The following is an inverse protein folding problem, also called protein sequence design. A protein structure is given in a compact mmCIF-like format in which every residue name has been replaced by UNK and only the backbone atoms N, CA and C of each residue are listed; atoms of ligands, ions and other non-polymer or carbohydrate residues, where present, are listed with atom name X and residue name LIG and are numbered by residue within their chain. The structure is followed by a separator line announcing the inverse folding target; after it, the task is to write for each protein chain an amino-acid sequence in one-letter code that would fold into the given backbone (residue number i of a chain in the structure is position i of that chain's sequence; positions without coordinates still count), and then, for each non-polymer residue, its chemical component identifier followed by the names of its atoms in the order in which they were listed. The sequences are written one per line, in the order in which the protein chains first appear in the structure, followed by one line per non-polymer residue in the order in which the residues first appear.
data_IF_362176008214
#
_entry.id   IF_362176008214
#
_cell.length_a   1.000
_cell.length_b   1.000
_cell.length_c   1.000
_cell.angle_alpha   90.00
_cell.angle_beta   90.00
_cell.angle_gamma   90.00
#
_symmetry.space_group_name_H-M   'P 1'
#
loop_
_entity.id
_entity.type
_entity.pdbx_description
1 polymer ?
#
# COMPACT_ATOMS: atom_id res chain seq x y z
N UNK A 1 5.75 18.03 -29.10
CA UNK A 1 6.22 16.59 -28.87
C UNK A 1 5.06 15.56 -28.84
N UNK A 2 5.01 15.73 -30.46
CA UNK A 2 3.75 14.51 -30.42
C UNK A 2 4.18 12.98 -30.55
N UNK A 3 4.03 12.64 -29.49
CA UNK A 3 4.47 11.01 -28.91
C UNK A 3 3.16 10.19 -29.99
N UNK A 4 3.88 9.42 -31.29
CA UNK A 4 2.87 8.74 -32.45
C UNK A 4 2.66 7.60 -31.97
N UNK A 5 0.47 7.28 -31.57
CA UNK A 5 0.24 5.90 -31.76
C UNK A 5 -0.01 5.51 -32.94
N UNK A 6 1.45 4.82 -33.27
CA UNK A 6 1.33 3.50 -33.84
C UNK A 6 0.19 2.99 -34.76
N UNK A 7 -0.49 3.68 -35.43
CA UNK A 7 -2.03 3.06 -36.19
C UNK A 7 -1.45 1.79 -36.73
N UNK A 8 -1.28 0.49 -36.26
CA UNK A 8 -0.88 -0.40 -36.90
C UNK A 8 -2.00 -0.82 -37.56
N UNK A 9 -3.05 -0.86 -38.18
CA UNK A 9 -3.92 -0.79 -39.46
C UNK A 9 -3.66 -1.87 -40.21
N UNK A 10 -3.89 -3.17 -39.63
CA UNK A 10 -3.52 -4.54 -39.84
C UNK A 10 -3.41 -5.48 -39.27
N UNK A 11 -2.87 -5.29 -37.94
CA UNK A 11 -2.80 -6.21 -36.81
C UNK A 11 -3.58 -6.50 -36.14
N UNK A 12 -3.49 -7.80 -35.82
CA UNK A 12 -4.77 -7.88 -34.66
C UNK A 12 -4.46 -7.94 -33.04
N UNK A 13 -4.82 -7.57 -32.15
CA UNK A 13 -4.68 -7.30 -30.99
C UNK A 13 -3.97 -8.23 -30.32
N UNK A 14 -3.40 -8.15 -29.52
CA UNK A 14 -2.66 -9.68 -28.41
C UNK A 14 -3.88 -10.57 -28.13
N UNK A 15 -5.10 -9.88 -27.53
CA UNK A 15 -6.28 -10.41 -27.65
C UNK A 15 -6.89 -11.47 -28.14
N UNK A 16 -7.27 -10.36 -29.77
CA UNK A 16 -7.57 -11.27 -30.47
C UNK A 16 -6.52 -11.88 -30.97
N UNK A 17 -5.85 -12.19 -31.08
CA UNK A 17 -4.97 -13.51 -31.76
C UNK A 17 -4.69 -14.25 -30.90
N UNK A 18 -4.61 -14.15 -29.08
CA UNK A 18 -4.69 -15.23 -28.72
C UNK A 18 -5.87 -16.02 -28.94
N UNK A 19 -7.32 -15.25 -28.92
CA UNK A 19 -8.48 -15.80 -28.83
C UNK A 19 -8.93 -16.34 -30.42
N UNK A 20 -7.76 -16.62 -31.02
CA UNK A 20 -7.97 -16.95 -32.77
C UNK A 20 -9.52 -16.21 -33.19
N UNK A 21 -10.13 -15.59 -33.30
CA UNK A 21 -10.84 -14.65 -33.88
C UNK A 21 -10.27 -13.35 -34.71
N UNK A 22 -11.05 -12.76 -35.39
CA UNK A 22 -11.00 -11.33 -36.06
C UNK A 22 -10.56 -10.27 -35.22
N UNK A 23 -10.03 -9.11 -34.91
CA UNK A 23 -10.16 -8.11 -34.31
C UNK A 23 -11.15 -7.19 -35.33
N UNK A 24 -12.10 -6.66 -34.61
CA UNK A 24 -13.01 -5.39 -35.56
C UNK A 24 -12.01 -4.27 -34.76
N UNK A 25 -12.44 -2.94 -35.65
CA UNK A 25 -12.33 -1.85 -35.54
C UNK A 25 -12.44 -1.12 -33.98
N UNK A 26 -13.74 -1.72 -33.41
CA UNK A 26 -13.97 -0.89 -32.29
C UNK A 26 -14.21 -2.10 -30.73
N UNK A 27 -12.79 -2.70 -31.28
CA UNK A 27 -12.74 -4.07 -30.37
C UNK A 27 -11.99 -3.55 -29.13
N UNK A 28 -13.29 -2.50 -28.06
CA UNK A 28 -11.98 -2.42 -26.37
C UNK A 28 -11.15 -3.37 -26.19
N UNK A 29 -10.78 -4.30 -26.22
CA UNK A 29 -8.83 -4.92 -26.11
C UNK A 29 -8.01 -4.39 -27.00
N UNK A 30 -8.14 -3.96 -27.69
CA UNK A 30 -7.30 -3.64 -28.30
C UNK A 30 -6.10 -2.39 -28.56
N UNK A 31 -7.15 -1.12 -27.73
CA UNK A 31 -5.92 -0.05 -27.07
C UNK A 31 -5.15 -0.53 -26.44
N UNK A 32 -5.45 -1.54 -25.12
CA UNK A 32 -5.22 -1.65 -23.90
C UNK A 32 -4.17 -2.91 -24.37
N UNK A 33 -4.19 -3.94 -25.04
CA UNK A 33 -3.37 -5.02 -25.72
C UNK A 33 -3.03 -4.79 -27.03
N UNK A 34 -2.06 -4.33 -26.88
CA UNK A 34 -1.54 -4.35 -28.41
C UNK A 34 -0.73 -5.66 -29.09
N UNK A 35 -0.46 -5.81 -30.03
CA UNK A 35 0.31 -7.09 -30.59
C UNK A 35 1.63 -7.32 -29.93
N UNK A 36 2.26 -5.97 -30.12
CA UNK A 36 3.62 -5.70 -29.40
C UNK A 36 4.09 -6.49 -28.08
N UNK A 37 3.30 -7.06 -27.54
CA UNK A 37 3.39 -7.66 -25.66
C UNK A 37 2.21 -8.51 -26.14
N UNK A 38 2.66 -10.09 -26.63
CA UNK A 38 1.61 -10.85 -26.50
C UNK A 38 1.69 -11.27 -25.19
N UNK A 39 2.64 -11.29 -24.23
CA UNK A 39 2.67 -11.73 -22.83
C UNK A 39 1.74 -11.17 -21.93
N UNK A 40 1.94 -9.99 -22.04
CA UNK A 40 0.52 -8.68 -21.14
C UNK A 40 -0.95 -9.48 -21.29
N UNK A 41 -0.98 -9.56 -22.40
CA UNK A 41 -2.55 -10.24 -22.43
C UNK A 41 -2.30 -11.80 -22.23
N UNK A 42 -1.71 -12.54 -22.11
CA UNK A 42 -1.51 -14.03 -22.13
C UNK A 42 -1.44 -14.26 -20.70
N UNK A 43 -1.09 -13.17 -19.45
CA UNK A 43 -1.06 -13.34 -18.29
C UNK A 43 -2.36 -12.84 -17.57
N UNK A 44 -3.27 -11.96 -18.12
CA UNK A 44 -4.18 -11.48 -18.00
C UNK A 44 -5.80 -12.40 -18.36
N UNK A 45 -5.19 -13.16 -19.23
CA UNK A 45 -6.50 -14.34 -19.75
C UNK A 45 -6.35 -15.35 -18.81
N UNK A 46 -4.84 -15.97 -18.34
CA UNK A 46 -4.85 -16.46 -17.22
C UNK A 46 -5.19 -16.66 -16.21
N UNK A 47 -5.42 -15.37 -15.11
CA UNK A 47 -6.04 -15.05 -14.05
C UNK A 47 -6.97 -14.59 -13.93
N UNK A 48 -7.65 -13.75 -15.08
CA UNK A 48 -8.79 -13.24 -14.78
C UNK A 48 -9.84 -13.98 -15.93
N UNK A 49 -9.83 -14.39 -16.81
CA UNK A 49 -10.40 -15.09 -17.26
C UNK A 49 -10.52 -14.18 -18.97
N UNK A 50 -10.46 -14.80 -20.30
CA UNK A 50 -11.15 -13.38 -21.38
C UNK A 50 -11.85 -13.19 -21.83
N UNK A 51 -13.17 -13.31 -20.47
CA UNK A 51 -14.85 -12.90 -20.92
C UNK A 51 -14.45 -11.78 -19.58
N UNK A 52 -13.81 -12.05 -18.80
CA UNK A 52 -13.88 -11.16 -17.21
C UNK A 52 -13.47 -10.23 -17.54
N UNK A 53 -12.40 -10.08 -18.01
CA UNK A 53 -11.27 -9.05 -18.46
C UNK A 53 -11.87 -8.09 -19.48
N UNK A 54 -12.92 -8.53 -20.54
CA UNK A 54 -13.86 -7.07 -21.14
C UNK A 54 -15.19 -7.15 -20.70
N UNK A 55 -15.58 -7.92 -19.38
CA UNK A 55 -16.60 -7.08 -18.97
C UNK A 55 -16.27 -6.05 -17.74
N UNK A 56 -14.88 -6.26 -17.36
CA UNK A 56 -14.58 -5.32 -16.19
C UNK A 56 -14.37 -4.22 -16.88
N UNK A 57 -13.67 -4.01 -17.88
CA UNK A 57 -12.99 -3.13 -18.71
C UNK A 57 -14.02 -2.33 -19.34
N UNK A 58 -15.52 -3.26 -19.62
CA UNK A 58 -16.48 -2.28 -20.31
C UNK A 58 -17.60 -1.45 -19.08
N UNK A 59 -17.37 -2.11 -18.08
CA UNK A 59 -18.08 -1.61 -16.53
C UNK A 59 -17.30 -0.26 -16.37
N UNK A 60 -16.29 0.09 -16.79
CA UNK A 60 -15.08 1.08 -16.29
C UNK A 60 -15.54 2.53 -17.52
N UNK A 61 -15.69 3.73 -16.61
CA UNK A 61 -15.41 4.54 -18.17
C UNK A 61 -14.72 4.97 -18.98
N UNK A 62 -14.39 5.33 -19.76
CA UNK A 62 -13.61 4.87 -20.87
C UNK A 62 -12.03 5.79 -20.44
N UNK A 63 -11.84 6.49 -19.72
CA UNK A 63 -10.57 7.10 -19.06
C UNK A 63 -9.89 6.15 -17.77
N UNK A 64 -10.95 5.36 -17.54
CA UNK A 64 -10.33 4.35 -16.40
C UNK A 64 -9.29 2.81 -16.69
N UNK A 65 -10.44 2.67 -17.87
CA UNK A 65 -9.98 2.01 -18.71
C UNK A 65 -8.28 1.11 -19.13
N UNK A 66 -7.45 2.50 -19.21
CA UNK A 66 -6.25 2.10 -19.60
C UNK A 66 -5.28 1.43 -18.27
N UNK A 67 -5.26 2.57 -17.27
CA UNK A 67 -5.07 1.94 -15.53
C UNK A 67 -5.48 0.96 -15.25
N UNK A 68 -6.88 0.65 -15.60
CA UNK A 68 -7.61 -1.01 -14.54
C UNK A 68 -6.10 -1.85 -15.95
N UNK A 69 -6.45 -1.91 -17.13
CA UNK A 69 -5.92 -2.78 -17.49
C UNK A 69 -4.20 -2.77 -17.26
N UNK A 70 -3.41 -2.07 -17.17
CA UNK A 70 -2.25 -1.95 -16.47
C UNK A 70 -2.09 -2.42 -15.50
N UNK A 71 -2.62 -2.04 -14.01
CA UNK A 71 -3.18 -2.74 -12.83
C UNK A 71 -3.56 -4.27 -13.17
N UNK A 72 -4.48 -4.53 -13.91
CA UNK A 72 -4.96 -6.57 -14.30
C UNK A 72 -3.54 -6.70 -14.95
N UNK A 73 -2.98 -6.22 -15.69
CA UNK A 73 -1.19 -7.08 -16.35
C UNK A 73 -0.53 -7.14 -15.24
N UNK A 74 -0.44 -6.22 -14.62
CA UNK A 74 0.72 -6.55 -13.09
C UNK A 74 0.42 -7.22 -12.26
N UNK A 75 -0.80 -7.16 -11.79
CA UNK A 75 -1.35 -8.38 -10.53
C UNK A 75 -1.10 -9.81 -10.97
N UNK A 76 -1.49 -9.67 -12.47
CA UNK A 76 -1.82 -11.04 -13.36
C UNK A 76 -0.50 -11.45 -13.20
N UNK A 77 0.51 -10.98 -13.73
CA UNK A 77 1.75 -11.21 -14.05
C UNK A 77 2.70 -11.83 -12.73
N UNK A 78 2.00 -11.04 -11.41
CA UNK A 78 2.32 -11.13 -10.40
C UNK A 78 2.08 -12.49 -9.99
N UNK A 79 0.99 -12.70 -10.00
CA UNK A 79 0.17 -14.13 -9.89
C UNK A 79 0.41 -15.62 -10.68
N UNK A 80 1.41 -15.11 -12.01
CA UNK A 80 2.34 -16.42 -12.43
C UNK A 80 3.37 -15.96 -12.07
N UNK A 81 3.72 -15.34 -11.69
CA UNK A 81 5.28 -15.50 -11.08
C UNK A 81 4.80 -16.06 -9.37
N UNK A 82 4.37 -16.13 -8.89
CA UNK A 82 3.99 -16.47 -7.70
C UNK A 82 2.56 -16.81 -7.65
N UNK A 83 2.36 -18.38 -7.52
CA UNK A 83 0.54 -18.91 -7.87
C UNK A 83 -0.11 -18.19 -6.27
N UNK A 84 0.99 -18.25 -5.07
CA UNK A 84 0.64 -19.01 -3.97
C UNK A 84 -0.12 -17.20 -2.98
N UNK A 85 0.66 -16.03 -3.50
CA UNK A 85 0.82 -14.91 -2.59
C UNK A 85 0.52 -13.85 -3.74
N UNK A 86 1.21 -13.64 -4.78
CA UNK A 86 1.06 -12.96 -6.28
C UNK A 86 1.25 -11.75 -5.43
N UNK A 87 0.36 -10.63 -5.83
CA UNK A 87 0.98 -9.22 -5.40
C UNK A 87 0.48 -9.45 -3.64
N UNK A 88 -0.12 -9.72 -3.27
CA UNK A 88 -0.01 -9.84 -1.57
C UNK A 88 0.81 -10.27 -0.80
N UNK A 89 1.80 -10.76 -1.19
CA UNK A 89 3.14 -11.31 -0.95
C UNK A 89 4.44 -10.23 -0.99
N UNK A 90 3.96 -9.50 -1.83
CA UNK A 90 4.52 -7.58 -2.56
C UNK A 90 4.55 -6.69 -1.31
N UNK A 91 2.64 -6.79 -0.89
CA UNK A 91 2.55 -5.87 0.21
C UNK A 91 3.00 -6.33 1.44
N UNK A 92 2.79 -7.97 1.80
CA UNK A 92 3.54 -8.62 2.85
C UNK A 92 4.84 -7.74 3.18
N UNK A 93 5.30 -8.23 2.56
CA UNK A 93 6.87 -7.47 2.65
C UNK A 93 7.15 -6.09 2.64
N UNK A 94 6.57 -5.55 2.02
CA UNK A 94 6.92 -3.98 2.13
C UNK A 94 6.22 -3.60 3.69
N UNK A 95 5.31 -4.15 4.07
CA UNK A 95 4.57 -3.79 5.14
C UNK A 95 5.06 -4.35 6.69
N UNK A 96 5.93 -5.32 6.20
CA UNK A 96 6.91 -5.62 7.40
C UNK A 96 8.58 -5.09 7.11
N UNK A 97 8.88 -3.81 5.71
CA UNK A 97 9.90 -3.15 6.04
C UNK A 97 9.53 -2.09 6.27
N UNK A 98 7.91 -1.78 6.48
CA UNK A 98 7.46 -0.10 7.10
C UNK A 98 7.80 -0.60 8.72
N UNK A 99 7.26 -1.56 9.09
CA UNK A 99 7.39 -1.80 10.47
C UNK A 99 8.77 -1.76 10.96
N UNK A 100 9.27 -2.89 10.19
CA UNK A 100 10.91 -2.81 10.64
C UNK A 100 11.55 -1.32 10.98
N UNK A 101 11.58 -0.58 9.71
CA UNK A 101 11.75 0.54 9.84
C UNK A 101 11.37 1.70 10.73
N UNK A 102 9.89 2.11 11.24
CA UNK A 102 9.21 1.87 12.26
C UNK A 102 9.98 1.58 13.58
N UNK A 103 10.29 0.86 13.78
CA UNK A 103 11.04 -0.38 15.01
C UNK A 103 12.11 0.73 15.02
N UNK A 104 12.80 0.86 14.40
CA UNK A 104 14.43 1.68 14.67
C UNK A 104 14.26 2.98 14.64
N UNK A 105 13.33 3.45 13.58
CA UNK A 105 13.00 5.40 14.32
C UNK A 105 12.40 5.10 15.96
N UNK A 106 11.83 4.53 16.39
CA UNK A 106 11.39 4.51 17.58
C UNK A 106 12.10 3.84 18.57
N UNK A 107 13.23 3.48 18.39
CA UNK A 107 14.24 3.05 19.09
C UNK A 107 15.34 4.19 19.16
N UNK A 108 15.58 4.79 17.80
CA UNK A 108 16.33 5.64 17.79
C UNK A 108 16.14 7.21 18.69
N UNK A 109 14.90 7.33 18.22
CA UNK A 109 13.96 8.29 19.13
C UNK A 109 13.82 7.64 20.80
N UNK A 110 13.65 6.96 21.09
CA UNK A 110 13.83 7.02 22.60
C UNK A 110 15.56 6.84 23.22
N UNK A 111 16.08 6.45 22.43
CA UNK A 111 17.58 6.94 22.54
C UNK A 111 18.36 7.96 22.84
N UNK A 112 17.74 9.37 21.81
CA UNK A 112 17.90 10.62 21.79
C UNK A 112 17.00 11.03 23.32
N UNK A 113 15.76 10.88 23.50
CA UNK A 113 15.31 11.54 24.59
C UNK A 113 16.02 10.70 25.86
N UNK A 114 16.65 9.77 25.86
CA UNK A 114 17.13 9.36 27.30
C UNK A 114 18.64 9.71 27.26
N UNK A 115 19.21 10.25 26.85
CA UNK A 115 20.69 11.07 26.51
C UNK A 115 20.26 12.60 26.54
N UNK A 116 19.11 13.07 26.11
CA UNK A 116 18.38 14.55 26.56
C UNK A 116 18.15 14.82 27.75
N UNK A 117 17.63 13.64 28.24
CA UNK A 117 17.38 13.88 29.56
C UNK A 117 18.72 13.42 30.56
N UNK A 118 19.10 13.10 30.56
CA UNK A 118 20.56 12.67 31.34
C UNK A 118 21.26 13.93 30.97
N UNK A 119 21.65 14.47 30.09
CA UNK A 119 22.01 15.98 29.81
C UNK A 119 21.48 17.37 30.68
N UNK A 120 20.22 17.02 30.66
CA UNK A 120 19.42 18.27 31.47
C UNK A 120 19.93 17.62 32.85
N UNK A 121 20.03 16.69 33.33
CA UNK A 121 19.92 16.30 34.78
C UNK A 121 21.59 16.40 35.21
N UNK A 122 22.41 16.51 34.26
CA UNK A 122 24.07 16.86 34.45
C UNK A 122 24.57 18.68 34.26
N UNK A 123 23.57 18.98 33.92
CA UNK A 123 23.83 20.40 34.06
C UNK A 123 23.91 21.18 35.27
N UNK A 124 25.04 21.28 35.88
CA UNK A 124 25.88 22.06 37.20
C UNK A 124 24.48 22.98 37.44
N UNK A 125 23.99 23.48 38.83
CA UNK A 125 23.30 24.36 38.90
C UNK A 125 24.17 25.73 39.04
N UNK A 126 24.56 26.35 37.85
CA UNK A 126 25.44 27.70 37.84
C UNK A 126 24.15 28.57 37.39
N UNK A 127 22.89 28.26 37.60
CA UNK A 127 22.13 29.50 37.72
C UNK A 127 21.82 29.82 39.67
N UNK A 128 22.40 28.88 39.97
CA UNK A 128 22.14 29.45 42.17
C UNK A 128 22.80 30.42 42.22
N UNK A 129 24.16 31.07 41.66
CA UNK A 129 24.78 31.71 41.59
C UNK A 129 24.30 33.34 41.35
N UNK A 130 23.34 33.53 40.64
CA UNK A 130 22.60 34.44 39.56
C UNK A 130 21.57 35.07 40.47
N UNK A 131 21.08 34.15 41.71
CA UNK A 131 19.99 35.25 41.94
C UNK A 131 20.36 36.36 43.05
N UNK A 132 21.74 36.69 43.32
CA UNK A 132 22.38 37.50 44.36
C UNK A 132 23.09 38.71 43.42
N UNK A 133 22.36 39.34 42.37
CA UNK A 133 22.91 40.84 41.25
C UNK A 133 21.65 40.91 40.39
N UNK A 134 20.59 40.81 40.67
CA UNK A 134 19.13 41.11 39.87
C UNK A 134 18.97 42.64 40.97
N UNK A 135 18.91 43.90 39.83
CA UNK A 135 18.21 44.96 39.82
C UNK A 135 16.61 44.58 40.12
N UNK A 136 15.90 45.33 40.72
CA UNK A 136 14.55 45.13 41.35
C UNK A 136 13.88 44.91 40.19
N UNK A 137 12.95 44.12 39.81
CA UNK A 137 11.89 44.14 38.89
C UNK A 137 11.23 45.10 38.50
N UNK A 138 11.92 45.81 37.17
CA UNK A 138 10.89 46.94 36.44
C UNK A 138 10.11 46.04 35.68
N UNK A 139 8.52 46.72 35.67
CA UNK A 139 7.10 46.53 35.25
C UNK A 139 7.27 45.38 33.75
N UNK A 140 6.31 44.42 33.81
CA UNK A 140 6.19 43.67 32.20
C UNK A 140 6.02 44.19 31.69
N UNK A 141 6.38 44.42 30.63
CA UNK A 141 5.77 45.07 29.00
C UNK A 141 4.96 44.20 28.56
N UNK A 142 4.02 44.67 27.43
CA UNK A 142 2.78 43.56 26.91
C UNK A 142 3.14 42.32 26.50
N UNK A 143 2.71 41.17 27.17
CA UNK A 143 3.06 40.04 26.01
C UNK A 143 2.59 40.03 24.50
N UNK A 144 4.12 40.20 23.88
CA UNK A 144 3.78 39.60 22.57
C UNK A 144 3.38 37.56 22.74
N UNK A 145 1.91 37.53 22.06
CA UNK A 145 1.61 36.10 21.60
C UNK A 145 2.69 35.97 20.59
N UNK A 146 3.24 34.48 20.79
CA UNK A 146 3.84 33.93 20.28
C UNK A 146 2.57 33.45 18.95
N UNK A 147 3.50 33.80 17.43
CA UNK A 147 2.34 33.46 16.36
C UNK A 147 2.54 32.19 16.51
N UNK A 148 1.08 31.51 16.05
CA UNK A 148 0.82 30.01 15.75
C UNK A 148 1.67 29.03 15.11
N UNK A 149 2.63 28.42 15.72
CA UNK A 149 3.52 27.85 15.27
C UNK A 149 2.70 26.64 14.36
N UNK A 150 2.71 26.69 12.79
CA UNK A 150 1.91 25.87 12.72
C UNK A 150 2.40 23.71 12.78
N UNK A 151 1.38 23.63 13.56
CA UNK A 151 1.43 22.29 13.12
C UNK A 151 1.95 21.44 12.34
N UNK A 152 3.58 21.15 11.68
CA UNK A 152 3.31 20.35 10.78
C UNK A 152 2.58 18.81 11.28
N UNK A 153 1.29 18.80 10.56
CA UNK A 153 0.72 17.69 11.25
C UNK A 153 1.51 16.71 10.13
N UNK A 154 1.63 15.59 10.83
CA UNK A 154 2.33 14.20 10.76
C UNK A 154 1.34 13.28 9.53
N UNK A 155 1.68 14.02 8.26
CA UNK A 155 0.77 13.13 7.72
C UNK A 155 0.58 11.18 7.70
N UNK A 156 1.00 11.28 8.30
CA UNK A 156 0.77 9.49 9.13
C UNK A 156 0.41 9.67 10.43
N UNK A 157 -0.06 10.44 11.24
CA UNK A 157 -0.45 10.43 12.48
C UNK A 157 -2.14 10.02 12.62
N UNK A 158 -2.24 9.25 11.82
CA UNK A 158 -3.49 8.49 11.45
C UNK A 158 -3.69 6.95 11.24
N UNK A 159 -2.58 6.83 10.28
CA UNK A 159 -2.29 5.17 10.42
C UNK A 159 -2.37 4.15 10.84
N UNK A 160 -1.55 4.58 12.20
CA UNK A 160 -1.46 3.70 13.46
C UNK A 160 -2.56 2.77 13.78
N UNK A 161 -3.59 4.22 13.78
CA UNK A 161 -5.29 3.69 14.70
C UNK A 161 -5.84 2.78 14.31
N UNK A 162 -5.46 2.92 12.31
CA UNK A 162 -6.67 2.51 11.77
C UNK A 162 -6.26 1.61 10.85
N UNK A 163 -5.10 0.71 10.84
CA UNK A 163 -4.94 -0.33 10.39
C UNK A 163 -4.65 -1.45 11.51
N UNK A 164 -4.59 -1.81 12.58
CA UNK A 164 -4.53 -2.70 13.47
C UNK A 164 -5.15 -3.52 13.80
N UNK A 165 -6.82 -2.73 13.08
CA UNK A 165 -8.33 -3.29 13.64
C UNK A 165 -8.58 -3.93 12.60
N UNK A 166 -8.77 -3.43 11.45
CA UNK A 166 -9.07 -3.89 10.22
C UNK A 166 -9.14 -5.83 10.07
N UNK A 167 -7.50 -6.10 10.75
CA UNK A 167 -7.05 -7.15 10.27
C UNK A 167 -6.92 -8.24 11.33
N UNK A 168 -7.49 -8.12 12.16
CA UNK A 168 -7.53 -8.82 13.41
C UNK A 168 -8.82 -9.53 13.23
N UNK A 169 -9.94 -9.39 13.04
CA UNK A 169 -11.10 -9.97 12.85
C UNK A 169 -11.03 -11.27 12.54
N UNK A 170 -10.67 -11.60 10.77
CA UNK A 170 -10.44 -12.68 10.26
C UNK A 170 -9.36 -13.81 10.35
N UNK A 171 -8.53 -13.86 11.31
CA UNK A 171 -7.56 -15.01 11.72
C UNK A 171 -7.94 -15.69 12.98
N UNK A 172 -9.09 -15.88 13.07
CA UNK A 172 -9.72 -16.91 14.01
C UNK A 172 -10.57 -17.55 13.82
N UNK A 173 -10.24 -18.29 12.71
CA UNK A 173 -11.60 -19.25 12.45
C UNK A 173 -10.81 -20.45 13.84
N UNK A 174 -12.09 -20.76 14.37
CA UNK A 174 -12.01 -22.10 15.33
C UNK A 174 -11.80 -23.38 14.73
N UNK A 175 -10.02 -24.41 14.66
CA UNK A 175 -10.32 -25.61 14.61
C UNK A 175 -11.60 -25.93 15.04
N UNK A 176 -12.66 -26.46 14.13
CA UNK A 176 -13.52 -27.50 14.32
C UNK A 176 -12.96 -28.98 14.89
N UNK A 177 -13.00 -28.96 16.31
CA UNK A 177 -12.56 -30.29 16.19
C UNK A 177 -12.93 -31.62 15.92
N UNK A 178 -11.98 -32.54 15.43
CA UNK A 178 -12.11 -34.13 14.88
C UNK A 178 -12.85 -34.89 16.02
N UNK A 179 -13.81 -34.73 16.07
CA UNK A 179 -14.43 -35.57 16.99
C UNK A 179 -14.28 -37.01 16.10
N UNK A 180 -13.38 -38.28 16.95
CA UNK A 180 -12.99 -39.55 16.40
C UNK A 180 -13.62 -39.98 17.82
N UNK A 181 -15.17 -40.03 17.32
CA UNK A 181 -15.83 -41.80 18.23
C UNK A 181 -17.09 -41.98 17.90
N UNK A 182 -17.13 -42.81 17.22
CA UNK A 182 -19.17 -43.58 17.29
C UNK A 182 -19.83 -42.93 15.80
N UNK A 183 -19.06 -44.48 14.75
CA UNK A 183 -20.15 -44.75 14.10
C UNK A 183 -19.60 -46.27 13.67
N UNK A 184 -19.40 -46.95 14.74
CA UNK A 184 -19.44 -48.45 14.52
C UNK A 184 -20.45 -49.35 15.26
N UNK A 185 -21.32 -49.30 14.80
CA UNK A 185 -22.41 -50.42 14.70
C UNK A 185 -23.83 -49.88 14.58
N UNK A 186 -24.23 -50.88 13.32
CA UNK A 186 -25.47 -50.93 13.08
C UNK A 186 -25.16 -51.69 11.68
N UNK A 187 -25.16 -53.23 10.74
CA UNK A 187 -25.68 -53.95 10.90
C UNK A 187 -27.11 -53.79 9.85
N UNK A 188 -26.90 -53.46 8.88
CA UNK A 188 -27.44 -54.74 7.50
C UNK A 188 -26.50 -53.76 6.08
#
# INVERSE_FOLDING_TARGET
MSTSLSTEAGRRCAACKNQRRRCSGDCVLAPYFPASDPQRYACVQRIFGASNVARMLQSLPIQKRGKAADTMAVEAQRRVQDPVYGCAGIVGRLQGEIRAVQGELARTQAQIAVHAAVARAQQPALGAARLMNAPAPAAPPPLQQPAPAMAMQDPFQGLDALLVDDYRADINLPDDEMDTDQAGLLLK
#
